data_IF_042446008151
#
_entry.id   IF_042446008151
#
_cell.length_a   1.000
_cell.length_b   1.000
_cell.length_c   1.000
_cell.angle_alpha   90.00
_cell.angle_beta   90.00
_cell.angle_gamma   90.00
#
_symmetry.space_group_name_H-M   'P 1'
#
loop_
_entity.id
_entity.type
_entity.pdbx_description
1 polymer ?
#
# COMPACT_ATOMS: atom_id res chain seq x y z
N UNK A 1 -0.63 28.64 -13.14
CA UNK A 1 -1.47 28.43 -12.11
C UNK A 1 -0.78 26.57 -11.48
N UNK A 2 -0.26 26.86 -10.41
CA UNK A 2 -0.71 25.62 -9.63
C UNK A 2 -1.93 25.10 -9.42
N UNK A 3 -1.77 24.12 -9.59
CA UNK A 3 -3.40 22.97 -9.39
C UNK A 3 -2.88 22.84 -8.32
N UNK A 4 -3.65 22.92 -6.60
CA UNK A 4 -3.87 22.92 -5.57
C UNK A 4 -3.84 21.51 -5.19
N UNK A 5 -4.58 20.48 -6.05
CA UNK A 5 -4.04 19.19 -5.74
C UNK A 5 -3.05 18.87 -6.02
N UNK A 6 -2.29 18.88 -7.12
CA UNK A 6 -1.04 18.66 -7.10
C UNK A 6 0.14 19.60 -6.20
N UNK A 7 -0.04 20.43 -5.65
CA UNK A 7 0.66 20.97 -4.56
C UNK A 7 0.66 20.43 -3.28
N UNK A 8 -1.33 19.78 -2.69
CA UNK A 8 -1.36 19.07 -1.86
C UNK A 8 -0.85 17.74 -1.70
N UNK A 9 -0.51 17.32 -2.89
CA UNK A 9 -0.33 16.03 -2.97
C UNK A 9 1.80 15.74 -2.67
N UNK A 10 2.40 16.89 -3.25
CA UNK A 10 3.58 17.06 -2.82
C UNK A 10 4.12 17.07 -1.55
N UNK A 11 3.53 18.27 -0.85
CA UNK A 11 3.40 18.00 0.57
C UNK A 11 3.52 16.77 1.12
N UNK A 12 2.32 15.67 0.71
CA UNK A 12 1.96 14.70 1.49
C UNK A 12 3.12 13.73 1.21
N UNK A 13 3.76 13.81 0.09
CA UNK A 13 4.84 13.29 -0.48
C UNK A 13 6.41 13.96 0.25
N UNK A 14 6.21 14.84 0.77
CA UNK A 14 7.36 15.30 1.56
C UNK A 14 7.21 14.47 2.91
N UNK A 15 6.02 14.75 3.12
CA UNK A 15 6.03 14.13 4.65
C UNK A 15 5.85 12.25 5.00
N UNK A 16 5.60 12.01 4.02
CA UNK A 16 5.83 10.00 3.66
C UNK A 16 7.64 10.55 3.44
N UNK A 17 7.93 10.68 2.70
CA UNK A 17 9.18 11.00 3.08
C UNK A 17 10.45 11.25 4.30
N UNK A 18 9.63 12.03 4.89
CA UNK A 18 10.30 12.42 5.95
C UNK A 18 10.11 11.25 7.27
N UNK A 19 9.09 10.48 6.79
CA UNK A 19 9.36 8.84 7.73
C UNK A 19 9.80 7.68 7.52
N UNK A 20 10.98 8.12 6.35
CA UNK A 20 12.01 7.49 6.34
C UNK A 20 11.49 6.48 5.13
N UNK A 21 10.23 6.38 4.40
CA UNK A 21 9.80 5.70 3.35
C UNK A 21 10.11 6.46 2.03
N UNK A 22 10.17 5.69 1.00
CA UNK A 22 10.71 5.42 -0.40
C UNK A 22 9.93 5.42 -1.27
N UNK A 23 9.37 5.78 -2.28
CA UNK A 23 8.98 5.19 -4.04
C UNK A 23 9.67 4.07 -4.24
N UNK A 24 8.78 2.93 -4.77
CA UNK A 24 9.54 1.72 -5.17
C UNK A 24 7.99 0.90 -6.14
N UNK A 25 8.49 0.69 -7.03
CA UNK A 25 7.05 -0.18 -8.20
C UNK A 25 7.83 -1.67 -7.74
N UNK A 26 7.11 -2.55 -7.68
CA UNK A 26 6.91 -4.01 -7.56
C UNK A 26 6.16 -4.17 -9.22
N UNK A 27 6.89 -5.38 -10.29
CA UNK A 27 5.69 -5.89 -11.18
C UNK A 27 5.37 -6.83 -10.81
N UNK A 28 4.40 -7.27 -10.29
CA UNK A 28 3.60 -8.61 -9.58
C UNK A 28 3.76 -9.91 -10.28
N UNK A 29 3.45 -9.56 -12.07
CA UNK A 29 3.54 -10.45 -12.99
C UNK A 29 3.70 -9.12 -14.50
N UNK A 30 4.17 -9.88 -15.57
CA UNK A 30 4.19 -9.31 -16.78
C UNK A 30 3.13 -8.81 -16.58
N UNK A 31 3.02 -6.91 -17.24
CA UNK A 31 2.23 -6.06 -17.53
C UNK A 31 1.44 -5.43 -16.40
N UNK A 32 1.43 -5.92 -15.04
CA UNK A 32 0.81 -5.47 -13.71
C UNK A 32 2.13 -4.95 -12.57
N UNK A 33 2.16 -3.85 -12.59
CA UNK A 33 2.81 -3.00 -11.56
C UNK A 33 2.13 -2.54 -10.62
N UNK A 34 2.59 -2.69 -8.95
CA UNK A 34 2.33 -2.05 -8.33
C UNK A 34 3.24 -0.69 -7.38
N UNK A 35 2.63 0.29 -7.17
CA UNK A 35 3.84 1.32 -6.27
C UNK A 35 3.56 1.16 -5.51
N UNK A 36 4.51 1.65 -4.54
CA UNK A 36 4.45 1.24 -3.35
C UNK A 36 5.17 3.04 -2.59
N UNK A 37 5.11 2.88 -1.51
CA UNK A 37 5.76 3.95 -0.52
C UNK A 37 6.55 3.09 0.58
N UNK A 38 7.09 2.56 0.91
CA UNK A 38 8.04 1.62 1.41
C UNK A 38 9.74 1.95 2.68
N UNK A 39 9.58 1.32 3.57
CA UNK A 39 10.86 2.05 4.05
C UNK A 39 11.83 1.73 3.41
N UNK A 40 13.29 2.20 3.17
CA UNK A 40 14.61 2.17 2.80
C UNK A 40 15.36 1.13 2.87
N UNK A 41 15.15 0.53 3.78
CA UNK A 41 15.58 -1.10 3.88
C UNK A 41 14.99 -2.10 3.84
N UNK A 42 13.66 -2.28 3.09
CA UNK A 42 12.99 -2.78 2.84
C UNK A 42 13.33 -3.70 2.17
N UNK A 43 14.98 -4.52 1.30
CA UNK A 43 15.33 -5.69 1.01
C UNK A 43 15.35 -6.84 1.68
N UNK A 44 14.39 -7.51 2.44
CA UNK A 44 14.56 -8.47 2.76
C UNK A 44 12.98 -8.98 3.77
N UNK A 45 13.08 -9.11 4.93
CA UNK A 45 12.30 -9.52 6.01
C UNK A 45 12.33 -8.81 6.94
N UNK A 46 11.54 -7.80 7.21
CA UNK A 46 11.01 -6.32 8.14
C UNK A 46 11.29 -6.71 9.65
N UNK A 47 12.33 -5.80 9.83
CA UNK A 47 12.68 -5.71 11.14
C UNK A 47 11.41 -5.51 12.28
N UNK A 48 10.08 -4.51 11.46
CA UNK A 48 9.26 -4.22 12.94
C UNK A 48 8.26 -5.28 11.93
N UNK A 49 7.15 -5.43 12.60
CA UNK A 49 5.94 -5.53 12.11
C UNK A 49 5.19 -4.97 10.79
N UNK A 50 5.14 -5.68 9.80
CA UNK A 50 4.85 -5.09 8.62
C UNK A 50 3.41 -4.99 8.76
N UNK A 51 2.85 -3.36 8.06
CA UNK A 51 1.70 -3.05 7.92
C UNK A 51 1.30 -2.70 6.13
N UNK A 52 0.29 -2.99 6.16
CA UNK A 52 -0.18 -2.51 4.83
C UNK A 52 -1.62 -1.58 4.74
N UNK A 53 -0.81 -0.32 4.21
CA UNK A 53 -1.78 0.93 4.36
C UNK A 53 -2.34 1.15 3.39
N UNK A 54 -3.69 0.36 2.88
CA UNK A 54 -4.57 0.24 1.53
C UNK A 54 -5.45 1.69 1.47
N UNK A 55 -5.61 2.33 0.93
CA UNK A 55 -6.12 3.48 0.68
C UNK A 55 -7.50 3.17 0.27
N UNK A 56 -8.47 4.26 -0.14
CA UNK A 56 -10.12 4.87 -0.45
C UNK A 56 -9.87 5.05 -1.59
N UNK A 57 -10.87 4.91 -2.33
CA UNK A 57 -11.47 6.04 -3.55
C UNK A 57 -11.26 7.40 -3.39
N UNK A 58 -10.90 7.95 -4.75
CA UNK A 58 -10.78 9.40 -5.07
C UNK A 58 -9.17 9.74 -4.63
N UNK A 59 -8.39 9.12 -3.94
CA UNK A 59 -6.97 9.33 -3.91
C UNK A 59 -6.13 8.10 -4.36
N UNK A 60 -4.62 8.58 -3.74
CA UNK A 60 -3.66 7.62 -3.67
C UNK A 60 -3.11 6.99 -2.42
N UNK A 61 -2.01 6.16 -2.11
CA UNK A 61 -1.46 5.83 -1.17
C UNK A 61 -1.21 6.91 -0.01
N UNK A 62 -0.37 8.15 -0.53
CA UNK A 62 0.20 9.30 -0.03
C UNK A 62 -0.80 10.11 0.45
N UNK A 63 -1.80 9.99 -0.43
CA UNK A 63 -3.26 11.10 0.03
C UNK A 63 -4.11 10.63 1.39
N UNK A 64 -3.65 9.38 1.54
CA UNK A 64 -4.94 8.91 2.46
C UNK A 64 -4.03 8.61 3.80
N UNK A 65 -2.88 7.95 4.09
CA UNK A 65 -2.09 7.77 4.69
C UNK A 65 -0.48 8.70 4.92
N UNK A 66 -0.63 9.59 4.31
CA UNK A 66 0.52 10.41 4.62
C UNK A 66 0.61 11.16 6.03
N UNK A 67 -0.32 11.72 7.10
CA UNK A 67 -0.47 11.51 8.02
C UNK A 67 0.46 10.74 9.60
N UNK A 68 -0.53 9.39 9.29
CA UNK A 68 -0.34 8.34 9.63
C UNK A 68 0.81 7.70 9.78
N UNK A 69 1.75 8.23 8.34
CA UNK A 69 3.23 7.33 8.22
C UNK A 69 3.94 7.65 9.12
N UNK A 70 4.83 8.59 9.12
CA UNK A 70 5.42 9.47 10.80
C UNK A 70 5.21 8.76 12.20
N UNK A 71 4.09 8.26 12.40
CA UNK A 71 3.83 7.75 13.76
C UNK A 71 3.79 6.23 13.76
N UNK A 72 3.02 5.43 12.21
CA UNK A 72 3.54 3.94 12.22
C UNK A 72 4.71 3.71 12.26
N UNK A 73 5.80 4.91 11.23
CA UNK A 73 6.64 3.76 11.12
C UNK A 73 7.73 4.07 12.22
N UNK A 74 7.81 4.59 13.60
CA UNK A 74 7.97 4.38 14.95
C UNK A 74 8.23 2.57 15.39
N UNK A 75 7.48 2.65 14.89
CA UNK A 75 6.95 1.37 15.13
C UNK A 75 6.64 -0.10 14.43
N UNK A 76 6.43 0.28 13.29
CA UNK A 76 5.81 -0.80 12.31
C UNK A 76 6.52 -0.35 11.22
N UNK A 77 7.05 -1.64 10.64
CA UNK A 77 7.54 -1.58 8.92
C UNK A 77 6.20 -0.79 8.08
N UNK A 78 6.03 0.32 7.17
CA UNK A 78 4.75 0.67 6.75
C UNK A 78 4.65 0.56 5.38
N UNK A 79 4.26 -0.17 4.87
CA UNK A 79 4.24 -0.44 3.37
C UNK A 79 2.82 0.47 2.93
N UNK A 80 2.91 1.27 2.17
CA UNK A 80 1.62 1.69 1.44
C UNK A 80 1.18 1.73 0.08
N UNK A 81 0.52 1.09 -0.47
CA UNK A 81 0.65 0.88 -2.01
C UNK A 81 -0.74 2.04 -2.60
N UNK A 82 -0.39 1.88 -3.38
CA UNK A 82 -1.37 2.51 -4.49
C UNK A 82 -2.15 0.98 -5.46
N UNK A 83 -3.21 1.64 -5.15
CA UNK A 83 -4.74 0.19 -5.79
C UNK A 83 -3.76 0.81 -7.39
N UNK A 84 -4.21 -0.92 -8.39
CA UNK A 84 -4.14 -0.90 -9.48
C UNK A 84 -5.31 0.62 -9.78
N UNK A 85 -4.85 0.80 -10.94
CA UNK A 85 -5.37 2.18 -11.85
C UNK A 85 -5.51 3.54 -10.61
N UNK A 86 -4.76 3.25 -9.77
CA UNK A 86 -5.17 4.69 -8.90
C UNK A 86 -2.76 5.30 -8.92
N UNK A 87 -2.67 5.95 -8.23
CA UNK A 87 -1.33 6.45 -8.29
C UNK A 87 -0.31 6.20 -9.58
N UNK A 88 0.50 5.49 -8.97
CA UNK A 88 1.58 4.82 -10.24
C UNK A 88 1.14 3.46 -10.46
N UNK A 89 0.03 3.16 -9.61
CA UNK A 89 0.30 1.24 -9.98
C UNK A 89 -0.82 1.42 -11.79
N UNK A 90 -0.08 0.28 -12.05
CA UNK A 90 -0.65 -0.04 -13.17
C UNK A 90 -1.00 -1.67 -13.76
N UNK A 91 -1.61 -1.80 -14.37
CA UNK A 91 -2.16 -3.46 -15.06
C UNK A 91 -2.71 -3.30 -16.56
N UNK A 92 -2.37 -3.78 -17.31
CA UNK A 92 -3.14 -4.18 -19.07
C UNK A 92 -4.27 -5.14 -18.60
N UNK A 93 -4.46 -5.71 -17.38
CA UNK A 93 -5.71 -6.86 -17.11
C UNK A 93 -6.79 -5.59 -17.33
N UNK A 94 -8.08 -6.34 -17.67
CA UNK A 94 -9.40 -5.72 -17.69
C UNK A 94 -9.94 -5.96 -16.28
N UNK A 95 -9.39 -6.61 -15.31
CA UNK A 95 -10.22 -6.67 -14.04
C UNK A 95 -10.23 -5.81 -12.96
N UNK A 96 -11.53 -5.45 -12.54
CA UNK A 96 -11.26 -4.48 -11.46
C UNK A 96 -11.83 -4.80 -10.22
N UNK A 97 -11.75 -5.87 -9.94
CA UNK A 97 -12.22 -7.17 -8.88
C UNK A 97 -11.72 -6.71 -7.36
N UNK A 98 -12.08 -6.56 -6.33
CA UNK A 98 -11.46 -6.67 -5.31
C UNK A 98 -10.32 -8.02 -5.14
N UNK A 99 -11.45 -8.77 -5.03
CA UNK A 99 -9.74 -10.08 -5.48
C UNK A 99 -8.94 -9.96 -6.36
N UNK A 100 -8.88 -9.42 -7.18
CA UNK A 100 -7.40 -8.98 -8.14
C UNK A 100 -6.46 -7.86 -7.49
N UNK A 101 -8.03 -6.82 -7.08
CA UNK A 101 -6.55 -5.87 -6.24
C UNK A 101 -5.86 -7.02 -4.75
N UNK A 102 -6.33 -7.38 -4.06
CA UNK A 102 -6.02 -8.55 -2.90
C UNK A 102 -4.43 -9.58 -3.59
N UNK A 103 -4.74 -10.03 -4.46
CA UNK A 103 -3.71 -11.43 -5.05
C UNK A 103 -2.48 -10.07 -5.30
N UNK A 104 -2.83 -9.05 -6.26
CA UNK A 104 -1.58 -7.96 -6.54
C UNK A 104 -1.24 -7.57 -5.16
N UNK A 105 -1.51 -6.71 -4.36
CA UNK A 105 -1.21 -6.65 -3.27
C UNK A 105 -0.19 -7.70 -2.60
N UNK A 106 -0.95 -8.90 -2.02
CA UNK A 106 -0.29 -10.01 -1.70
C UNK A 106 0.90 -10.45 -2.19
N UNK A 107 0.80 -10.85 -3.57
CA UNK A 107 1.97 -10.90 -4.60
C UNK A 107 2.93 -10.18 -4.47
N UNK A 108 2.96 -8.36 -4.43
CA UNK A 108 4.08 -7.47 -4.06
C UNK A 108 4.64 -7.77 -2.93
N UNK A 109 4.21 -7.79 -1.60
CA UNK A 109 4.62 -8.14 -0.58
C UNK A 109 5.14 -9.21 0.11
N UNK A 110 5.15 -10.36 -1.06
CA UNK A 110 5.44 -11.65 -0.73
C UNK A 110 6.88 -11.09 -1.89
N UNK A 111 7.14 -10.78 -2.81
CA UNK A 111 8.17 -10.39 -3.87
C UNK A 111 9.48 -9.61 -2.32
N UNK A 112 8.90 -8.73 -1.95
CA UNK A 112 9.64 -7.72 -0.87
C UNK A 112 9.73 -8.75 0.09
N UNK A 113 9.94 -9.80 0.28
CA UNK A 113 10.11 -10.60 1.43
C UNK A 113 9.29 -10.41 2.87
N UNK A 114 7.77 -10.17 2.68
CA UNK A 114 7.01 -10.08 3.87
C UNK A 114 5.96 -11.04 3.85
N UNK A 115 6.09 -12.24 4.55
CA UNK A 115 5.14 -12.86 4.44
C UNK A 115 4.35 -13.29 5.62
N UNK A 116 4.44 -12.07 6.61
CA UNK A 116 3.15 -12.04 7.69
C UNK A 116 3.19 -10.47 8.05
N UNK A 117 1.85 -9.76 7.67
CA UNK A 117 1.54 -8.35 7.89
C UNK A 117 0.40 -8.47 8.49
N UNK A 118 -0.24 -6.84 8.58
CA UNK A 118 -1.56 -6.53 9.14
C UNK A 118 -1.70 -5.98 8.15
N UNK A 119 -2.89 -6.17 7.20
CA UNK A 119 -3.74 -5.15 6.27
C UNK A 119 -4.75 -3.95 7.16
N UNK A 120 -4.50 -2.79 6.54
CA UNK A 120 -5.15 -1.96 7.70
C UNK A 120 -5.70 -1.17 6.19
N UNK A 121 -7.24 -1.15 5.83
CA UNK A 121 -8.26 -0.57 4.66
C UNK A 121 -8.84 0.45 4.66
N UNK A 122 -9.69 1.88 4.56
CA UNK A 122 -10.04 2.95 4.15
C UNK A 122 -11.10 2.30 2.86
N UNK A 123 -12.39 2.61 3.05
CA UNK A 123 -13.55 2.85 2.52
C UNK A 123 -12.89 1.29 1.73
N UNK A 124 -12.80 1.04 0.09
CA UNK A 124 -12.53 0.52 -0.60
C UNK A 124 -11.45 -0.16 -0.45
N UNK A 125 -10.62 0.55 0.32
CA UNK A 125 -9.33 -0.48 0.58
C UNK A 125 -9.98 -1.37 1.88
N UNK A 126 -10.59 -1.26 2.16
CA UNK A 126 -11.22 -2.37 3.53
C UNK A 126 -11.64 -3.09 3.12
N UNK A 127 -12.49 -3.09 1.84
CA UNK A 127 -13.17 -4.20 0.68
C UNK A 127 -11.85 -5.19 1.08
N UNK A 128 -10.83 -4.33 -0.13
CA UNK A 128 -9.59 -4.79 -0.55
C UNK A 128 -9.15 -6.05 0.64
N UNK A 129 -8.71 -5.42 1.52
CA UNK A 129 -7.73 -5.77 3.13
C UNK A 129 -8.78 -6.79 3.68
N UNK A 130 -9.89 -7.09 3.21
CA UNK A 130 -10.97 -8.27 3.51
C UNK A 130 -10.74 -9.12 2.71
N UNK A 131 -10.62 -8.88 1.66
CA UNK A 131 -10.61 -10.04 0.66
C UNK A 131 -9.21 -10.37 0.40
N UNK A 132 -8.16 -9.79 0.75
CA UNK A 132 -6.53 -10.74 1.27
C UNK A 132 -6.66 -11.64 2.90
N UNK A 133 -7.76 -11.25 3.50
CA UNK A 133 -7.43 -12.47 4.49
C UNK A 133 -8.83 -13.43 4.47
N UNK A 134 -9.88 -13.31 3.66
CA UNK A 134 -10.45 -14.85 2.79
C UNK A 134 -9.69 -15.41 2.14
N UNK A 135 -8.51 -14.61 1.19
CA UNK A 135 -7.85 -15.59 0.21
C UNK A 135 -6.75 -16.22 0.61
N UNK A 136 -5.92 -15.40 1.66
CA UNK A 136 -4.64 -15.39 2.07
C UNK A 136 -4.37 -15.10 3.65
N UNK A 137 -5.65 -15.58 4.90
CA UNK A 137 -5.66 -15.59 5.99
C UNK A 137 -4.37 -16.07 6.56
N UNK A 138 -3.31 -16.99 6.11
CA UNK A 138 -2.10 -17.64 6.85
C UNK A 138 -1.27 -16.68 6.27
N UNK A 139 -1.21 -15.14 5.94
CA UNK A 139 -0.16 -14.33 6.03
C UNK A 139 -0.54 -12.97 6.82
N UNK A 140 -1.94 -13.19 6.85
CA UNK A 140 -2.75 -12.10 8.00
C UNK A 140 -2.14 -12.52 9.46
N UNK A 141 -1.78 -11.14 10.02
CA UNK A 141 -1.70 -11.46 11.85
C UNK A 141 -3.11 -11.05 12.43
N UNK A 142 -3.74 -9.55 11.91
CA UNK A 142 -5.02 -9.09 12.49
C UNK A 142 -5.59 -8.59 11.19
N UNK A 143 -6.83 -8.29 11.16
CA UNK A 143 -7.03 -7.09 9.66
C UNK A 143 -7.57 -5.23 10.70
N UNK A 144 -7.61 -4.67 10.32
CA UNK A 144 -8.46 -3.00 11.05
C UNK A 144 -9.27 -2.60 9.44
N UNK A 145 -10.38 -2.65 9.20
CA UNK A 145 -11.11 -1.35 8.52
C UNK A 145 -11.82 -0.62 8.95
N UNK A 146 -11.53 0.33 8.09
CA UNK A 146 -11.84 2.06 8.92
C UNK A 146 -13.04 2.68 7.77
N UNK A 147 -14.24 2.58 7.84
CA UNK A 147 -14.86 3.46 7.45
C UNK A 147 -14.95 4.87 7.28
#
# INVERSE_FOLDING_TARGET
MVNLAVALRSSMCIIVKSAGLVPHTVETEPGTKVNFWLPKNSGGKPEKPAVLLIHGFAGDGVMTWAFQARSLSKRYSVYIPDLLFFGGSYTDKPDRSPEFQAECMVKAMSILGVDKFVPVGFSCGGVVASKIVELYGNMVKALMVIE
#
